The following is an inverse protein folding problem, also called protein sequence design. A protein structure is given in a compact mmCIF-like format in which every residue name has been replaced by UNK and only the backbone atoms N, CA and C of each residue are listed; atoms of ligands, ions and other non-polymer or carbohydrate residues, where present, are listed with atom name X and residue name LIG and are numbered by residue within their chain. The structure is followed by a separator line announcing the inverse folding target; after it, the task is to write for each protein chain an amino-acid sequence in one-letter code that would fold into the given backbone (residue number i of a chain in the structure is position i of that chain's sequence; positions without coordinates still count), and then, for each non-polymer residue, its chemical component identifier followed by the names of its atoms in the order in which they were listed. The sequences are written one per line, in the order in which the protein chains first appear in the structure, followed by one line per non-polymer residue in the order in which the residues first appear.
data_IF_778297679169
#
_entry.id   IF_778297679169
#
_cell.length_a   1.000
_cell.length_b   1.000
_cell.length_c   1.000
_cell.angle_alpha   90.00
_cell.angle_beta   90.00
_cell.angle_gamma   90.00
#
_symmetry.space_group_name_H-M   'P 1'
#
loop_
_entity.id
_entity.type
_entity.pdbx_description
1 polymer ?
#
# COMPACT_ATOMS: atom_id res chain seq x y z
N UNK A 1 -23.20 -4.76 -1.56
CA UNK A 1 -23.00 -5.46 -0.30
C UNK A 1 -23.46 -4.67 1.21
N UNK A 2 -23.31 -5.46 1.84
CA UNK A 2 -23.62 -4.70 3.58
C UNK A 2 -22.87 -4.25 4.30
N UNK A 3 -22.70 -2.58 4.59
CA UNK A 3 -21.85 -2.16 5.29
C UNK A 3 -21.39 -2.56 6.40
N UNK A 4 -20.27 -2.44 7.23
CA UNK A 4 -20.05 -2.91 8.47
C UNK A 4 -19.65 -1.62 9.41
N UNK A 5 -20.70 -1.80 10.14
CA UNK A 5 -21.04 -0.16 11.06
C UNK A 5 -19.86 -0.03 12.36
N UNK A 6 -19.66 -1.58 12.91
CA UNK A 6 -19.19 -1.54 14.20
C UNK A 6 -17.23 -1.84 14.03
N UNK A 7 -16.60 -1.05 14.81
CA UNK A 7 -15.45 -0.87 14.22
C UNK A 7 -14.67 -1.95 14.57
N UNK A 8 -14.70 -2.38 15.68
CA UNK A 8 -14.24 -4.02 16.38
C UNK A 8 -14.31 -4.68 15.08
N UNK A 9 -15.87 -5.02 14.76
CA UNK A 9 -16.22 -6.16 13.10
C UNK A 9 -15.32 -5.44 12.39
N UNK A 10 -14.96 -4.72 12.08
CA UNK A 10 -14.41 -4.12 10.65
C UNK A 10 -12.56 -4.74 10.67
N UNK A 11 -12.04 -4.43 12.17
CA UNK A 11 -11.16 -5.05 12.69
C UNK A 11 -10.75 -6.70 12.73
N UNK A 12 -11.68 -6.90 12.84
CA UNK A 12 -11.91 -8.74 13.11
C UNK A 12 -12.44 -9.12 11.82
N UNK A 13 -13.26 -8.71 10.91
CA UNK A 13 -13.23 -9.25 9.49
C UNK A 13 -11.96 -8.91 8.31
N UNK A 14 -11.30 -8.02 8.79
CA UNK A 14 -10.06 -7.24 7.90
C UNK A 14 -9.53 -8.86 7.57
N UNK A 15 -9.24 -9.22 6.04
CA UNK A 15 -8.19 -10.56 5.79
C UNK A 15 -7.75 -9.94 4.71
N UNK A 16 -6.62 -10.36 4.47
CA UNK A 16 -5.52 -10.11 3.28
C UNK A 16 -5.80 -11.60 2.58
N UNK A 17 -7.24 -11.34 1.70
CA UNK A 17 -7.81 -12.24 0.49
C UNK A 17 -7.62 -12.30 -0.70
N UNK A 18 -6.74 -13.26 -1.81
CA UNK A 18 -5.97 -12.86 -2.46
C UNK A 18 -6.70 -14.03 -4.19
N UNK A 19 -8.24 -13.89 -3.69
CA UNK A 19 -8.97 -14.65 -4.61
C UNK A 19 -10.32 -13.52 -4.75
N UNK A 20 -10.28 -13.15 -6.15
CA UNK A 20 -11.40 -11.79 -6.42
C UNK A 20 -12.25 -12.08 -7.35
N UNK A 21 -13.67 -11.76 -7.15
CA UNK A 21 -14.59 -12.20 -8.37
C UNK A 21 -14.51 -11.10 -9.94
N UNK A 22 -14.29 -11.98 -10.74
CA UNK A 22 -14.02 -11.39 -12.23
C UNK A 22 -15.44 -10.09 -12.42
N UNK A 23 -15.37 -9.46 -13.16
CA UNK A 23 -16.45 -8.57 -13.51
C UNK A 23 -17.17 -7.61 -12.38
N UNK A 24 -16.59 -7.36 -11.50
CA UNK A 24 -17.29 -6.56 -10.41
C UNK A 24 -16.33 -5.12 -10.34
N UNK A 25 -17.09 -4.00 -10.05
CA UNK A 25 -16.66 -2.46 -10.10
C UNK A 25 -16.86 -1.88 -8.53
N UNK A 26 -16.15 -0.92 -8.45
CA UNK A 26 -16.13 -0.16 -7.60
C UNK A 26 -16.35 1.14 -7.73
N UNK A 27 -17.75 2.16 -7.32
CA UNK A 27 -17.69 3.36 -7.44
C UNK A 27 -16.14 4.28 -7.07
N UNK A 28 -16.31 5.46 -7.61
CA UNK A 28 -15.68 6.60 -7.20
C UNK A 28 -15.61 6.97 -6.29
N UNK A 29 -16.92 7.04 -5.09
CA UNK A 29 -16.97 7.96 -3.88
C UNK A 29 -16.68 6.61 -2.88
N UNK A 30 -16.93 5.49 -3.41
CA UNK A 30 -16.37 4.15 -2.41
C UNK A 30 -14.89 4.37 -3.03
N UNK A 31 -14.20 4.64 -3.57
CA UNK A 31 -12.49 4.43 -3.97
C UNK A 31 -12.14 6.15 -2.48
N UNK A 32 -12.94 7.20 -2.67
CA UNK A 32 -12.62 8.50 -2.20
C UNK A 32 -12.82 8.52 -0.54
N UNK A 33 -13.75 7.43 -0.06
CA UNK A 33 -13.63 7.15 1.18
C UNK A 33 -12.79 6.15 1.81
N UNK A 34 -12.32 5.33 1.04
CA UNK A 34 -11.27 4.23 0.83
C UNK A 34 -9.76 5.04 1.46
N UNK A 35 -9.87 5.47 0.42
CA UNK A 35 -8.35 6.63 0.31
C UNK A 35 -8.54 7.56 1.70
N UNK A 36 -9.66 8.19 1.92
CA UNK A 36 -9.56 9.12 2.74
C UNK A 36 -9.33 8.65 4.18
N UNK A 37 -9.40 7.32 4.82
CA UNK A 37 -9.52 7.06 5.66
C UNK A 37 -7.59 6.64 5.93
N UNK A 38 -6.70 6.59 4.45
CA UNK A 38 -5.59 6.50 4.59
C UNK A 38 -5.12 8.02 5.17
N UNK A 39 -5.64 8.74 4.77
CA UNK A 39 -5.48 10.53 4.88
C UNK A 39 -5.77 10.83 6.51
N UNK A 40 -5.76 10.05 7.41
CA UNK A 40 -6.33 10.08 8.96
C UNK A 40 -5.59 9.15 9.32
N UNK A 41 -4.45 9.01 9.10
CA UNK A 41 -3.32 7.81 9.66
C UNK A 41 -2.91 8.94 10.37
N UNK A 42 -2.06 8.44 11.54
CA UNK A 42 -1.13 8.77 11.99
C UNK A 42 0.30 9.52 11.42
N UNK A 43 0.90 10.50 11.54
CA UNK A 43 2.42 10.46 10.96
C UNK A 43 3.37 10.83 12.31
N UNK A 44 4.89 9.93 12.31
CA UNK A 44 5.77 11.02 13.01
C UNK A 44 5.66 12.38 12.87
N UNK A 45 5.75 13.20 13.61
CA UNK A 45 5.79 14.87 13.92
C UNK A 45 4.79 15.08 13.18
N UNK A 46 3.79 14.23 12.55
CA UNK A 46 2.73 14.80 11.95
C UNK A 46 2.97 15.51 9.95
N UNK A 47 3.97 15.09 9.74
CA UNK A 47 4.88 14.93 8.41
C UNK A 47 4.01 14.42 7.19
N UNK A 48 2.68 13.67 7.83
CA UNK A 48 2.04 13.38 6.33
C UNK A 48 2.61 12.95 4.89
N UNK A 49 3.62 12.09 5.59
CA UNK A 49 4.70 11.62 4.60
C UNK A 49 4.31 10.45 3.22
N UNK A 50 2.82 10.76 3.07
CA UNK A 50 2.57 9.83 2.25
C UNK A 50 1.36 10.16 1.40
N UNK A 51 1.39 9.89 -0.06
CA UNK A 51 0.48 10.22 -1.58
C UNK A 51 -0.26 9.02 -1.41
N UNK A 52 -1.35 8.81 -2.25
CA UNK A 52 -2.14 7.87 -3.19
C UNK A 52 -2.24 8.12 -4.19
N UNK A 53 -2.01 7.19 -5.00
CA UNK A 53 -2.24 6.58 -6.61
C UNK A 53 -3.54 5.44 -6.58
N UNK A 54 -4.19 6.26 -7.01
CA UNK A 54 -5.42 5.25 -7.07
C UNK A 54 -5.88 4.51 -8.76
N UNK A 55 -5.42 3.40 -8.95
CA UNK A 55 -6.20 3.06 -10.31
C UNK A 55 -7.29 1.86 -10.48
N UNK A 56 -7.87 2.35 -11.28
CA UNK A 56 -9.46 1.78 -11.54
C UNK A 56 -9.56 1.55 -12.93
N UNK A 57 -8.51 1.77 -13.50
CA UNK A 57 -9.10 1.02 -15.07
C UNK A 57 -8.14 -0.12 -15.71
N UNK A 58 -8.74 -0.62 -15.98
CA UNK A 58 -8.34 -2.03 -16.41
C UNK A 58 -7.40 -2.10 -16.88
N UNK A 59 -6.86 -1.29 -17.91
CA UNK A 59 -5.61 -1.47 -18.73
C UNK A 59 -4.46 -1.10 -17.90
N UNK A 60 -4.65 -0.24 -16.66
CA UNK A 60 -3.28 0.10 -16.31
C UNK A 60 -3.63 -0.92 -15.24
N UNK A 61 -4.25 -1.82 -14.39
CA UNK A 61 -4.79 -2.62 -13.37
C UNK A 61 -4.37 -3.83 -13.92
N UNK A 62 -4.23 -4.33 -15.66
CA UNK A 62 -3.62 -5.51 -15.72
C UNK A 62 -1.93 -4.98 -16.49
N UNK A 63 -1.52 -4.10 -16.57
CA UNK A 63 -0.21 -3.55 -16.39
C UNK A 63 0.84 -3.51 -14.98
N UNK A 64 -0.16 -3.20 -14.44
CA UNK A 64 0.66 -3.23 -12.78
C UNK A 64 0.19 -4.24 -12.58
N UNK A 65 -0.40 -5.48 -12.73
CA UNK A 65 -0.49 -6.90 -13.08
C UNK A 65 1.18 -7.36 -13.09
N UNK A 66 0.91 -7.10 -14.71
CA UNK A 66 2.53 -7.71 -15.00
C UNK A 66 3.76 -7.19 -14.49
N UNK A 67 4.14 -5.89 -13.56
CA UNK A 67 4.84 -5.33 -12.74
C UNK A 67 5.41 -6.61 -11.78
N UNK A 68 4.20 -6.88 -11.16
CA UNK A 68 4.08 -7.47 -10.27
C UNK A 68 4.44 -9.69 -10.35
N UNK A 69 3.94 -9.77 -11.34
CA UNK A 69 4.14 -11.18 -12.01
C UNK A 69 5.62 -11.17 -12.64
N UNK A 70 6.55 -10.14 -12.76
CA UNK A 70 8.36 -9.93 -13.25
C UNK A 70 8.77 -10.21 -11.62
N UNK A 71 8.08 -9.47 -10.74
CA UNK A 71 8.89 -9.79 -9.45
C UNK A 71 8.93 -10.82 -8.79
N UNK A 72 7.38 -11.86 -8.84
CA UNK A 72 7.34 -13.19 -8.24
C UNK A 72 8.48 -13.67 -9.12
N UNK A 73 8.58 -13.82 -10.32
CA UNK A 73 9.29 -14.50 -11.18
C UNK A 73 11.12 -14.30 -10.99
N UNK A 74 11.33 -13.42 -10.20
CA UNK A 74 12.64 -12.96 -9.58
C UNK A 74 12.56 -13.45 -8.71
N UNK A 75 11.70 -13.58 -7.19
CA UNK A 75 11.79 -14.08 -6.67
C UNK A 75 12.06 -15.72 -6.68
N UNK A 76 11.46 -16.53 -7.56
CA UNK A 76 11.46 -17.70 -7.95
C UNK A 76 12.88 -17.80 -8.07
N UNK A 77 13.53 -17.30 -8.73
CA UNK A 77 14.57 -17.52 -9.70
C UNK A 77 16.13 -16.90 -8.61
N UNK A 78 15.59 -15.98 -7.88
CA UNK A 78 16.34 -15.72 -6.87
C UNK A 78 16.90 -17.14 -5.26
N UNK A 79 15.44 -17.62 -5.17
CA UNK A 79 15.23 -18.53 -4.03
C UNK A 79 14.86 -19.61 -4.35
N UNK A 80 14.85 -21.08 -4.80
CA UNK A 80 14.89 -22.06 -4.85
C UNK A 80 14.17 -22.57 -3.59
N UNK A 81 12.75 -22.74 -3.71
CA UNK A 81 12.14 -23.25 -2.35
C UNK A 81 11.50 -22.47 -1.44
N UNK A 82 11.73 -21.13 -2.14
CA UNK A 82 10.78 -20.12 -1.84
C UNK A 82 9.38 -20.21 -2.42
N UNK A 83 8.10 -20.24 -1.78
CA UNK A 83 6.55 -20.30 -2.82
C UNK A 83 6.68 -18.78 -3.32
N UNK A 84 6.75 -18.85 -4.10
CA UNK A 84 5.87 -17.41 -5.03
C UNK A 84 4.75 -17.45 -4.95
N UNK A 85 4.57 -16.26 -4.31
CA UNK A 85 3.07 -15.91 -4.09
C UNK A 85 2.39 -15.67 -5.38
N UNK A 86 1.84 -16.74 -5.63
CA UNK A 86 1.03 -16.27 -7.19
C UNK A 86 0.38 -14.72 -7.15
N UNK A 87 0.88 -14.23 -7.85
CA UNK A 87 0.05 -12.74 -8.15
C UNK A 87 -1.12 -12.53 -9.19
N UNK A 88 -1.08 -13.86 -10.09
CA UNK A 88 -1.96 -13.44 -11.17
C UNK A 88 -3.63 -13.12 -10.71
N UNK A 89 -3.98 -13.11 -9.19
CA UNK A 89 -5.16 -12.49 -9.19
C UNK A 89 -5.39 -11.01 -8.96
N UNK A 90 -4.75 -10.47 -9.03
CA UNK A 90 -4.54 -8.76 -9.35
C UNK A 90 -4.88 -8.64 -10.49
N UNK A 91 -5.00 -9.39 -11.17
CA UNK A 91 -6.20 -8.98 -13.02
C UNK A 91 -7.20 -9.33 -12.78
N UNK A 92 -7.99 -9.50 -11.95
CA UNK A 92 -9.30 -9.47 -11.28
C UNK A 92 -9.84 -8.74 -10.25
N UNK A 93 -8.89 -7.61 -9.42
CA UNK A 93 -9.49 -6.52 -8.51
C UNK A 93 -9.73 -5.85 -9.46
N UNK A 94 -10.94 -4.95 -8.90
CA UNK A 94 -11.56 -3.45 -8.70
C UNK A 94 -10.46 -2.22 -8.78
N UNK A 95 -9.60 -2.02 -8.02
CA UNK A 95 -8.83 -1.09 -8.16
C UNK A 95 -7.69 -1.64 -7.16
N UNK A 96 -6.72 -1.16 -7.38
CA UNK A 96 -4.99 -1.08 -7.01
C UNK A 96 -4.84 0.27 -6.31
N UNK A 97 -4.78 0.40 -4.91
CA UNK A 97 -4.01 1.65 -4.16
C UNK A 97 -2.56 1.62 -3.97
N UNK A 98 -1.75 2.51 -4.67
CA UNK A 98 -0.55 2.66 -4.44
C UNK A 98 -0.35 3.70 -2.96
N UNK A 99 0.52 2.95 -1.93
CA UNK A 99 1.25 3.94 -1.12
C UNK A 99 2.24 4.55 -1.38
N UNK A 100 2.77 5.63 -1.75
CA UNK A 100 4.09 6.01 -2.34
C UNK A 100 4.67 7.24 -0.94
N UNK A 101 5.39 7.29 -0.91
CA UNK A 101 6.20 7.90 0.61
C UNK A 101 7.04 8.83 0.06
N UNK A 102 6.89 10.08 0.78
CA UNK A 102 7.43 11.46 0.20
C UNK A 102 8.54 11.63 1.18
N UNK A 103 9.87 11.43 0.52
CA UNK A 103 11.57 11.15 0.92
C UNK A 103 11.65 12.80 1.51
N UNK A 104 10.79 13.52 1.59
CA UNK A 104 10.84 15.51 1.78
C UNK A 104 10.31 15.06 3.81
N UNK A 105 10.35 13.69 3.87
CA UNK A 105 10.27 13.52 5.55
C UNK A 105 11.30 14.25 6.66
N UNK A 106 12.59 13.03 5.54
CA UNK A 106 13.97 13.63 6.27
C UNK A 106 13.98 15.01 6.60
N UNK A 107 13.94 16.01 5.81
CA UNK A 107 13.93 17.25 6.31
C UNK A 107 13.15 18.26 7.39
N UNK A 108 11.56 17.40 7.93
CA UNK A 108 10.82 18.03 8.54
C UNK A 108 11.41 17.80 10.19
N UNK A 109 12.35 16.74 10.22
CA UNK A 109 12.38 16.58 11.72
C UNK A 109 13.78 17.81 12.03
N UNK A 110 13.80 18.18 13.26
CA UNK A 110 14.51 19.09 13.80
C UNK A 110 16.31 18.62 13.49
N UNK A 111 16.40 17.62 14.14
CA UNK A 111 17.37 16.84 14.10
C UNK A 111 18.26 16.38 13.23
N UNK A 112 17.45 16.28 11.76
CA UNK A 112 17.90 16.39 10.40
C UNK A 112 19.29 17.57 10.12
N UNK A 113 19.32 18.57 10.67
CA UNK A 113 20.10 19.49 10.16
C UNK A 113 21.27 19.28 11.46
N UNK A 114 21.09 18.77 12.50
CA UNK A 114 22.24 18.53 13.48
C UNK A 114 23.45 17.61 13.14
N UNK A 115 24.66 17.73 13.27
CA UNK A 115 25.85 16.86 12.90
C UNK A 115 25.70 15.76 14.26
N UNK A 116 25.42 16.47 14.94
CA UNK A 116 25.88 15.28 16.48
C UNK A 116 24.72 14.18 16.87
N UNK A 117 23.43 14.60 15.90
CA UNK A 117 22.23 13.64 16.44
C UNK A 117 21.58 13.41 15.05
N UNK A 118 22.34 13.66 13.93
CA UNK A 118 21.76 12.78 12.42
C UNK A 118 22.52 11.12 12.28
N UNK A 119 23.12 10.65 12.87
CA UNK A 119 23.77 9.04 13.15
C UNK A 119 22.88 8.55 13.77
N UNK A 120 22.76 9.08 15.17
CA UNK A 120 21.53 8.39 16.17
C UNK A 120 20.10 8.59 16.04
N UNK A 121 19.90 9.42 15.25
CA UNK A 121 18.39 9.33 14.54
C UNK A 121 17.95 9.12 13.49
N UNK A 122 19.51 8.70 12.14
CA UNK A 122 18.90 8.64 11.14
C UNK A 122 18.00 7.42 11.23
N UNK A 123 18.43 5.95 11.70
CA UNK A 123 17.78 5.04 11.84
C UNK A 123 15.97 5.11 12.34
N UNK A 124 16.28 5.72 13.88
CA UNK A 124 14.56 6.27 13.84
C UNK A 124 13.94 6.80 12.97
N UNK A 125 14.76 7.19 12.21
CA UNK A 125 13.80 8.38 11.67
C UNK A 125 13.13 7.25 9.83
N UNK A 126 14.01 6.50 10.03
CA UNK A 126 13.22 5.87 9.16
C UNK A 126 12.00 4.89 9.39
N UNK A 127 12.85 3.88 10.67
CA UNK A 127 11.12 3.65 11.45
C UNK A 127 10.18 4.33 11.26
N UNK A 128 10.38 5.67 11.91
CA UNK A 128 8.89 6.17 12.02
C UNK A 128 8.38 6.41 10.72
N UNK A 129 9.35 6.84 9.44
CA UNK A 129 8.63 6.92 7.76
C UNK A 129 8.14 5.30 7.82
N UNK A 130 8.30 4.18 7.89
CA UNK A 130 8.03 3.30 7.57
C UNK A 130 6.56 2.83 8.68
N UNK A 131 6.28 3.24 10.14
CA UNK A 131 5.44 2.94 10.92
C UNK A 131 4.11 3.79 10.18
N UNK A 132 4.79 5.34 10.06
CA UNK A 132 3.86 6.16 9.41
C UNK A 132 2.75 5.54 7.95
N UNK A 133 3.87 4.83 7.02
CA UNK A 133 3.06 4.15 5.80
C UNK A 133 2.08 2.89 6.39
N UNK A 134 2.48 2.91 7.15
CA UNK A 134 2.18 0.60 7.78
C UNK A 134 0.89 1.57 8.18
N UNK A 135 0.44 2.32 9.03
CA UNK A 135 -0.36 3.06 9.20
C UNK A 135 -1.73 3.92 8.41
N UNK A 136 -1.10 4.56 7.36
CA UNK A 136 -2.08 5.00 6.35
C UNK A 136 -2.71 3.49 5.43
N UNK A 137 -1.34 2.56 5.19
CA UNK A 137 -2.12 1.43 4.75
C UNK A 137 -3.22 0.25 5.65
N UNK A 138 -2.87 0.12 6.73
CA UNK A 138 -4.05 -0.21 7.95
C UNK A 138 -5.43 0.19 7.68
N UNK A 139 -5.03 1.66 7.78
CA UNK A 139 -6.81 2.75 7.82
C UNK A 139 -7.18 2.21 6.08
N UNK A 140 -6.51 2.42 5.24
CA UNK A 140 -6.96 2.01 3.82
C UNK A 140 -7.96 0.82 3.69
N UNK A 141 -7.29 -0.17 4.67
CA UNK A 141 -7.82 -1.69 4.99
C UNK A 141 -8.84 -1.87 5.59
N UNK A 142 -8.72 -0.83 6.85
CA UNK A 142 -10.06 -1.19 7.55
C UNK A 142 -11.30 -0.46 6.92
N UNK A 143 -10.80 0.96 5.84
CA UNK A 143 -11.51 1.39 5.12
C UNK A 143 -12.18 0.57 3.80
N UNK A 144 -11.39 -0.55 2.89
CA UNK A 144 -11.55 -1.17 2.40
C UNK A 144 -13.15 -2.11 2.88
N UNK A 145 -12.59 -2.33 4.38
CA UNK A 145 -13.47 -3.59 4.91
C UNK A 145 -14.55 -2.78 5.20
N UNK A 146 -14.85 -1.54 5.81
CA UNK A 146 -15.72 -1.33 6.12
C UNK A 146 -17.22 -0.64 4.86
N UNK A 147 -16.58 -0.48 3.75
CA UNK A 147 -17.52 -0.67 2.34
C UNK A 147 -17.73 -2.09 2.09
N UNK A 148 -17.67 -2.84 3.01
CA UNK A 148 -17.63 -4.38 2.73
C UNK A 148 -16.75 -4.71 1.69
N UNK A 149 -16.06 -4.50 1.17
CA UNK A 149 -14.68 -4.88 0.58
C UNK A 149 -13.94 -6.36 0.70
N UNK A 150 -13.08 -6.07 0.07
CA UNK A 150 -11.67 -7.64 0.74
C UNK A 150 -10.51 -6.91 -0.02
N UNK A 151 -9.19 -6.67 0.45
CA UNK A 151 -8.03 -6.37 -0.07
C UNK A 151 -6.88 -7.36 0.47
N UNK A 152 -5.61 -7.20 -0.17
CA UNK A 152 -4.31 -7.65 -0.01
C UNK A 152 -3.45 -6.41 -0.14
N UNK A 153 -2.56 -7.10 0.97
CA UNK A 153 -1.30 -6.05 0.89
C UNK A 153 -0.45 -6.39 0.52
N UNK A 154 0.51 -5.71 -0.51
CA UNK A 154 1.39 -5.89 -1.13
C UNK A 154 3.01 -5.32 -1.17
N UNK A 155 3.83 -5.74 0.15
CA UNK A 155 4.96 -5.37 0.53
C UNK A 155 6.11 -5.43 -0.89
N UNK A 156 6.13 -5.93 -1.99
CA UNK A 156 6.91 -5.78 -2.69
C UNK A 156 6.85 -4.83 -3.98
N UNK A 157 6.50 -3.91 -3.43
CA UNK A 157 6.30 -2.36 -4.35
C UNK A 157 7.51 -1.78 -4.00
N UNK A 158 8.09 -1.63 -2.80
CA UNK A 158 9.34 -1.13 -1.80
C UNK A 158 10.59 -2.37 -2.66
N UNK A 159 10.71 -2.82 -3.54
CA UNK A 159 11.46 -3.76 -4.14
C UNK A 159 12.30 -2.82 -5.41
N UNK A 160 13.24 -2.44 -5.48
CA UNK A 160 14.11 -1.48 -6.19
C UNK A 160 13.75 -1.44 -7.58
N UNK A 161 13.75 -2.66 -8.39
CA UNK A 161 13.47 -2.90 -9.53
C UNK A 161 11.88 -2.87 -9.55
N UNK A 162 11.04 -2.90 -8.97
CA UNK A 162 9.66 -3.37 -8.90
C UNK A 162 9.29 -2.10 -8.75
N UNK A 163 9.95 -0.70 -7.97
CA UNK A 163 9.30 0.44 -7.60
C UNK A 163 9.75 1.52 -9.09
N UNK A 164 11.03 0.89 -9.60
CA UNK A 164 11.70 1.47 -10.75
C UNK A 164 10.27 1.28 -12.09
N UNK A 165 9.84 -0.07 -11.85
CA UNK A 165 8.64 -0.61 -13.26
C UNK A 165 7.68 0.43 -12.78
N UNK A 166 7.17 0.20 -11.75
CA UNK A 166 5.66 1.29 -11.17
C UNK A 166 5.94 2.34 -11.94
N UNK A 167 7.07 3.35 -10.96
CA UNK A 167 7.42 4.83 -11.72
C UNK A 167 7.57 5.01 -13.08
N UNK A 168 7.78 4.19 -13.79
CA UNK A 168 8.05 4.38 -15.03
C UNK A 168 6.13 4.29 -16.02
N UNK A 169 5.29 3.25 -14.89
CA UNK A 169 4.07 2.74 -15.17
C UNK A 169 3.42 4.06 -15.23
N UNK A 170 3.32 4.94 -13.49
CA UNK A 170 2.81 5.82 -13.15
C UNK A 170 3.15 7.48 -13.86
#
# INVERSE_FOLDING_TARGET
MKKINNFIDVIKKRRSVRKFEKGKTISVESLKRIVDCGRWAPSGANTQCFDFVVINDKKMINKTTKVFLNQAQRLVDFAKGFPAVNKTYLANTVAIIIVIGDPRWKVCFPHASSKIYKKEYNDNNEAIFLCSLGAAIQNIQLGVTAEGLTSAWLSGAGEETTNRELSKLL
#
